data_IF_256876432342
#
_entry.id   IF_256876432342
#
_cell.length_a   1.000
_cell.length_b   1.000
_cell.length_c   1.000
_cell.angle_alpha   90.00
_cell.angle_beta   90.00
_cell.angle_gamma   90.00
#
_symmetry.space_group_name_H-M   'P 1'
#
loop_
_entity.id
_entity.type
_entity.pdbx_description
1 polymer ?
#
# COMPACT_ATOMS: atom_id res chain seq x y z
N UNK A 1 17.48 3.01 -17.75
CA UNK A 1 16.15 2.97 -17.84
C UNK A 1 15.53 4.33 -16.79
N UNK A 2 14.30 4.97 -17.11
CA UNK A 2 14.14 5.68 -16.06
C UNK A 2 12.57 6.14 -16.47
N UNK A 3 11.54 6.21 -15.48
CA UNK A 3 9.98 6.45 -15.82
C UNK A 3 9.94 7.99 -15.20
N UNK A 4 9.76 8.41 -16.31
CA UNK A 4 9.50 9.79 -15.93
C UNK A 4 7.90 10.58 -15.77
N UNK A 5 7.50 11.44 -14.62
CA UNK A 5 6.69 11.67 -14.24
C UNK A 5 6.71 13.04 -14.82
N UNK A 6 5.17 12.92 -15.80
CA UNK A 6 4.35 14.54 -16.25
C UNK A 6 3.61 14.87 -15.84
N UNK A 7 3.08 15.76 -15.11
CA UNK A 7 1.86 16.27 -14.74
C UNK A 7 1.04 17.17 -15.54
N UNK A 8 -0.12 16.58 -15.91
CA UNK A 8 -1.06 18.11 -16.61
C UNK A 8 -1.45 19.03 -15.87
N UNK A 9 -2.09 20.25 -16.59
CA UNK A 9 -2.52 21.34 -16.15
C UNK A 9 -4.14 20.64 -15.83
N UNK A 10 -4.42 21.87 -14.92
CA UNK A 10 -6.14 21.56 -14.61
C UNK A 10 -7.17 20.99 -15.51
N UNK A 11 -6.83 22.03 -16.49
CA UNK A 11 -7.60 21.94 -17.74
C UNK A 11 -7.49 20.65 -18.13
N UNK A 12 -6.61 20.34 -18.78
CA UNK A 12 -5.80 19.07 -19.21
C UNK A 12 -6.04 18.04 -18.38
N UNK A 13 -6.50 17.61 -17.22
CA UNK A 13 -6.41 16.57 -16.24
C UNK A 13 -7.76 16.45 -16.01
N UNK A 14 -8.88 17.43 -16.51
CA UNK A 14 -10.40 17.31 -16.61
C UNK A 14 -11.08 17.10 -17.99
N UNK A 15 -9.89 17.52 -19.51
CA UNK A 15 -9.88 16.71 -20.20
C UNK A 15 -9.69 14.96 -20.63
N UNK A 16 -8.27 14.93 -19.66
CA UNK A 16 -8.06 13.30 -19.70
C UNK A 16 -8.89 12.46 -19.16
N UNK A 17 -9.47 12.89 -18.16
CA UNK A 17 -10.71 12.22 -17.37
C UNK A 17 -11.75 11.90 -17.82
N UNK A 18 -12.34 12.92 -18.75
CA UNK A 18 -13.54 12.98 -19.71
C UNK A 18 -13.32 11.54 -20.85
N UNK A 19 -12.26 11.39 -21.04
CA UNK A 19 -12.12 10.50 -22.30
C UNK A 19 -12.18 8.95 -21.30
N UNK A 20 -12.42 8.12 -22.56
CA UNK A 20 -12.80 6.31 -21.94
C UNK A 20 -11.23 5.90 -21.90
N UNK A 21 -11.65 4.74 -20.66
CA UNK A 21 -9.66 4.05 -20.97
C UNK A 21 -9.32 4.31 -22.43
N UNK A 22 -9.79 3.51 -23.54
CA UNK A 22 -8.90 3.30 -24.71
C UNK A 22 -8.51 4.44 -25.32
N UNK A 23 -9.17 5.76 -25.03
CA UNK A 23 -8.86 7.09 -25.49
C UNK A 23 -7.69 7.54 -24.42
N UNK A 24 -7.74 7.37 -23.48
CA UNK A 24 -6.80 7.59 -22.43
C UNK A 24 -5.79 6.89 -23.05
N UNK A 25 -5.23 5.94 -23.07
CA UNK A 25 -4.22 5.29 -23.49
C UNK A 25 -3.85 5.71 -24.90
N UNK A 26 -4.78 5.86 -26.00
CA UNK A 26 -4.41 6.69 -27.30
C UNK A 26 -3.63 8.30 -27.03
N UNK A 27 -4.50 8.78 -25.83
CA UNK A 27 -3.83 9.74 -25.59
C UNK A 27 -2.04 9.88 -25.12
N UNK A 28 -1.82 8.79 -23.88
CA UNK A 28 -0.46 8.55 -23.51
C UNK A 28 0.33 8.00 -24.81
N UNK A 29 -0.23 7.47 -25.86
CA UNK A 29 0.71 6.99 -26.67
C UNK A 29 0.56 8.20 -27.94
N UNK A 30 -0.15 9.20 -28.39
CA UNK A 30 0.17 10.22 -29.22
C UNK A 30 1.40 10.98 -28.38
N UNK A 31 1.18 11.53 -26.80
CA UNK A 31 1.68 12.26 -26.33
C UNK A 31 3.31 11.39 -26.13
N UNK A 32 3.55 10.23 -25.74
CA UNK A 32 5.10 9.52 -26.24
C UNK A 32 5.49 10.02 -27.36
N UNK A 33 4.68 9.78 -28.45
CA UNK A 33 5.16 9.85 -30.08
C UNK A 33 5.58 11.88 -30.29
N UNK A 34 4.64 12.18 -29.90
CA UNK A 34 4.57 13.68 -29.87
C UNK A 34 6.11 14.58 -29.19
N UNK A 35 6.01 13.93 -27.68
CA UNK A 35 7.46 14.21 -27.30
C UNK A 35 9.04 13.75 -27.93
N UNK A 36 8.89 12.47 -28.75
CA UNK A 36 10.11 12.06 -29.33
C UNK A 36 10.21 12.59 -30.55
N UNK A 37 9.34 13.55 -30.84
CA UNK A 37 9.68 14.24 -32.12
C UNK A 37 10.55 15.72 -31.69
N UNK A 38 9.40 16.34 -30.42
CA UNK A 38 10.14 17.53 -29.88
C UNK A 38 11.84 16.99 -29.42
N UNK A 39 11.80 16.13 -28.42
CA UNK A 39 13.34 16.01 -28.32
C UNK A 39 13.49 14.84 -29.08
N UNK A 40 14.39 14.68 -30.18
CA UNK A 40 14.85 14.07 -31.10
C UNK A 40 15.36 13.04 -30.82
N UNK A 41 14.29 11.90 -30.92
CA UNK A 41 14.78 10.53 -30.67
C UNK A 41 14.04 9.52 -30.85
N UNK A 42 14.46 8.03 -31.28
CA UNK A 42 13.76 6.77 -31.83
C UNK A 42 11.97 7.28 -31.28
N UNK A 43 11.08 7.12 -31.86
CA UNK A 43 9.72 7.14 -31.30
C UNK A 43 9.34 6.02 -30.20
N UNK A 44 10.42 4.80 -30.21
CA UNK A 44 10.38 3.64 -29.20
C UNK A 44 11.04 3.97 -27.78
N UNK A 45 12.06 5.23 -27.97
CA UNK A 45 12.63 5.55 -26.75
C UNK A 45 11.65 6.08 -25.32
N UNK A 46 10.55 6.91 -25.62
CA UNK A 46 9.53 7.02 -24.81
C UNK A 46 8.21 6.41 -25.18
N UNK A 47 8.08 5.61 -23.81
CA UNK A 47 6.65 4.87 -23.95
C UNK A 47 5.51 5.25 -23.10
N UNK A 48 4.64 4.77 -23.40
CA UNK A 48 3.48 5.50 -22.12
C UNK A 48 3.27 3.84 -21.40
N UNK A 49 3.51 4.88 -19.48
CA UNK A 49 3.06 3.42 -18.98
C UNK A 49 1.45 3.56 -19.26
N UNK A 50 0.22 3.17 -19.18
CA UNK A 50 -1.35 2.88 -19.25
C UNK A 50 -1.20 3.30 -18.09
N UNK A 51 -2.12 4.27 -17.04
CA UNK A 51 -2.48 4.65 -16.19
C UNK A 51 -2.13 6.07 -15.75
N UNK A 52 -3.31 5.98 -14.31
CA UNK A 52 -2.54 7.49 -14.11
C UNK A 52 -2.32 7.73 -12.55
N UNK A 53 -1.92 8.63 -11.55
CA UNK A 53 -2.38 8.37 -10.65
C UNK A 53 -3.15 10.67 -10.49
N UNK A 54 -3.39 11.17 -9.07
CA UNK A 54 -4.33 11.87 -9.32
C UNK A 54 -3.48 12.92 -8.04
N UNK A 55 -2.52 13.75 -8.78
CA UNK A 55 -2.25 14.91 -7.65
C UNK A 55 -3.07 16.32 -7.14
N UNK A 56 -3.51 16.44 -5.58
CA UNK A 56 -4.35 16.83 -5.01
C UNK A 56 -3.67 18.29 -4.22
N UNK A 57 -2.38 17.97 -4.37
CA UNK A 57 -1.34 18.75 -3.73
C UNK A 57 -1.27 20.46 -3.57
N UNK A 58 -1.97 20.79 -4.60
CA UNK A 58 -1.65 22.04 -5.02
C UNK A 58 -3.17 22.97 -4.99
N UNK A 59 -4.64 21.53 -4.62
CA UNK A 59 -5.65 22.16 -4.43
C UNK A 59 -6.79 21.94 -5.32
N UNK A 60 -6.28 21.73 -6.73
CA UNK A 60 -6.90 21.47 -8.07
C UNK A 60 -6.55 20.09 -8.23
N UNK A 61 -7.33 19.64 -9.35
CA UNK A 61 -7.37 18.26 -9.76
C UNK A 61 -6.60 18.23 -10.74
N UNK A 62 -5.16 17.70 -10.41
CA UNK A 62 -4.40 17.01 -11.61
C UNK A 62 -4.09 15.63 -11.60
N UNK A 63 -3.80 15.64 -13.19
CA UNK A 63 -3.25 14.14 -13.05
C UNK A 63 -1.61 13.95 -13.52
N UNK A 64 -1.01 12.60 -13.16
CA UNK A 64 0.22 12.79 -13.84
C UNK A 64 0.14 11.49 -14.15
N UNK A 65 0.88 11.42 -15.48
CA UNK A 65 0.97 10.37 -16.08
C UNK A 65 2.70 10.03 -16.89
N UNK A 66 2.83 8.69 -16.62
CA UNK A 66 3.85 7.72 -16.82
C UNK A 66 4.59 7.28 -17.76
N UNK A 67 5.87 7.27 -18.31
CA UNK A 67 6.39 7.48 -19.27
C UNK A 67 7.83 7.07 -18.85
N UNK A 68 7.98 5.49 -19.44
CA UNK A 68 9.23 4.31 -19.73
C UNK A 68 10.10 5.85 -20.91
N UNK A 69 11.21 6.07 -20.23
CA UNK A 69 12.66 6.53 -20.57
C UNK A 69 13.89 5.03 -21.12
N UNK A 70 13.58 4.80 -22.08
CA UNK A 70 15.02 3.84 -22.10
C UNK A 70 16.17 4.41 -22.62
N UNK A 71 17.19 3.93 -21.84
CA UNK A 71 18.22 4.09 -22.07
C UNK A 71 18.88 3.45 -23.06
N UNK A 72 20.77 4.00 -23.65
CA UNK A 72 21.29 3.43 -24.48
C UNK A 72 22.27 2.99 -24.44
N UNK A 73 23.20 2.33 -24.45
CA UNK A 73 24.29 2.34 -24.47
C UNK A 73 26.04 2.88 -25.55
N UNK A 74 24.95 3.51 -26.95
CA UNK A 74 25.29 4.15 -27.57
C UNK A 74 26.02 5.72 -27.28
N UNK A 75 26.71 6.50 -26.94
CA UNK A 75 27.28 7.38 -26.71
C UNK A 75 26.85 8.48 -27.38
N UNK A 76 26.80 8.07 -28.85
CA UNK A 76 26.22 9.61 -29.54
C UNK A 76 25.29 9.98 -29.72
N UNK A 77 23.95 8.76 -28.91
CA UNK A 77 22.93 9.41 -28.49
C UNK A 77 22.53 9.73 -26.87
N UNK A 78 21.62 10.23 -26.97
CA UNK A 78 20.74 11.52 -25.69
C UNK A 78 20.43 9.71 -24.51
N UNK A 79 21.08 10.07 -23.50
CA UNK A 79 20.77 8.91 -22.46
C UNK A 79 19.31 9.50 -22.39
N UNK A 80 19.23 8.28 -20.90
CA UNK A 80 17.42 8.26 -20.82
C UNK A 80 17.59 9.59 -19.81
N UNK A 81 18.37 10.00 -18.79
CA UNK A 81 18.50 11.32 -18.05
C UNK A 81 18.89 12.54 -19.04
N UNK A 82 19.58 12.70 -19.80
CA UNK A 82 19.39 13.87 -20.67
C UNK A 82 18.33 14.05 -21.49
N UNK A 83 17.93 13.31 -21.76
CA UNK A 83 16.10 13.35 -22.41
C UNK A 83 15.04 14.00 -21.39
N UNK A 84 15.20 13.60 -20.03
CA UNK A 84 14.72 14.33 -19.04
C UNK A 84 15.19 15.50 -18.69
N UNK A 85 16.55 16.34 -18.79
CA UNK A 85 16.75 17.46 -18.92
C UNK A 85 16.67 18.34 -20.13
N UNK A 86 16.35 17.78 -21.17
CA UNK A 86 15.63 18.58 -22.14
C UNK A 86 14.20 18.59 -22.44
N UNK A 87 13.57 18.18 -21.79
CA UNK A 87 12.38 18.51 -21.21
C UNK A 87 12.12 19.45 -20.33
N UNK A 88 13.17 19.13 -18.96
CA UNK A 88 12.84 20.21 -18.43
C UNK A 88 13.19 21.27 -18.70
N UNK A 89 14.04 21.90 -19.57
CA UNK A 89 14.48 22.95 -20.29
C UNK A 89 13.49 23.21 -21.28
N UNK A 90 12.77 22.79 -22.10
CA UNK A 90 11.48 23.14 -22.61
C UNK A 90 10.51 23.61 -22.24
N UNK A 91 10.03 22.86 -20.96
CA UNK A 91 8.87 23.25 -20.21
C UNK A 91 9.25 24.47 -19.15
N UNK A 92 10.61 24.80 -19.57
CA UNK A 92 10.55 26.18 -18.42
C UNK A 92 10.82 27.46 -19.33
N UNK A 93 10.47 27.17 -20.83
CA UNK A 93 10.15 28.52 -22.29
C UNK A 93 8.84 27.62 -22.89
N UNK A 94 8.18 26.60 -22.44
CA UNK A 94 7.05 26.11 -23.33
C UNK A 94 6.16 26.80 -23.95
N UNK A 95 5.76 28.09 -23.60
CA UNK A 95 5.03 29.03 -24.47
C UNK A 95 5.76 29.51 -26.00
N UNK A 96 6.95 28.81 -26.19
CA UNK A 96 7.67 29.38 -27.23
C UNK A 96 8.20 28.71 -27.69
N UNK A 97 7.95 27.39 -27.82
CA UNK A 97 8.81 25.66 -28.23
C UNK A 97 7.50 24.83 -28.96
N UNK A 98 8.24 23.69 -29.00
CA UNK A 98 7.12 23.18 -29.85
C UNK A 98 6.26 21.78 -29.04
N UNK A 99 7.07 21.65 -27.21
CA UNK A 99 5.30 21.76 -26.76
C UNK A 99 4.29 21.80 -26.89
N UNK A 100 4.15 23.44 -27.30
CA UNK A 100 3.21 23.98 -27.62
C UNK A 100 2.15 23.46 -28.80
N UNK A 101 3.23 22.85 -29.97
CA UNK A 101 2.81 22.69 -30.83
C UNK A 101 1.49 21.60 -31.41
N UNK A 102 1.62 20.48 -30.50
CA UNK A 102 0.67 19.55 -30.18
C UNK A 102 -0.29 19.18 -29.17
N UNK A 103 -1.26 19.02 -29.67
CA UNK A 103 -2.73 18.52 -28.80
C UNK A 103 -2.50 17.96 -27.30
N UNK A 104 -1.81 17.10 -27.18
CA UNK A 104 -1.67 16.59 -26.19
C UNK A 104 -0.28 17.07 -25.04
N UNK A 105 0.58 17.53 -25.35
CA UNK A 105 1.74 17.83 -24.75
C UNK A 105 2.00 19.33 -24.30
N UNK A 106 0.68 20.18 -25.27
CA UNK A 106 0.22 21.65 -24.69
C UNK A 106 -0.80 21.74 -23.54
N UNK A 107 -1.02 20.45 -22.91
CA UNK A 107 -2.12 19.90 -21.99
C UNK A 107 -0.87 20.28 -20.28
N UNK A 108 0.53 20.19 -20.77
CA UNK A 108 1.07 19.90 -19.73
C UNK A 108 1.56 20.85 -18.66
N UNK A 109 1.47 20.77 -17.24
CA UNK A 109 1.65 21.76 -16.33
C UNK A 109 3.06 22.22 -16.09
N UNK A 110 3.56 23.64 -17.07
CA UNK A 110 4.84 24.49 -17.37
C UNK A 110 5.08 24.30 -15.94
N UNK A 111 4.56 24.32 -14.56
CA UNK A 111 5.27 24.18 -12.97
C UNK A 111 5.69 23.00 -12.59
N UNK A 112 5.13 22.17 -13.20
CA UNK A 112 6.19 20.74 -12.67
C UNK A 112 7.23 20.10 -13.94
N UNK A 113 8.20 20.20 -13.29
CA UNK A 113 8.95 19.72 -13.74
C UNK A 113 9.09 18.06 -13.47
N UNK A 114 9.72 17.35 -14.54
CA UNK A 114 9.92 16.22 -14.38
C UNK A 114 10.32 15.51 -13.73
N UNK A 115 9.78 15.02 -13.00
CA UNK A 115 10.20 14.06 -11.59
C UNK A 115 10.26 12.31 -12.07
N UNK A 116 11.63 11.82 -11.68
CA UNK A 116 11.81 10.60 -11.71
C UNK A 116 11.03 9.39 -10.82
N UNK A 117 9.89 8.80 -11.13
CA UNK A 117 9.54 7.73 -10.05
C UNK A 117 10.57 6.96 -9.64
N UNK A 118 10.29 6.69 -8.43
CA UNK A 118 11.39 5.97 -7.51
C UNK A 118 11.72 4.59 -8.00
N UNK A 119 12.49 4.30 -8.33
CA UNK A 119 13.31 2.72 -9.00
C UNK A 119 12.58 1.44 -7.53
N UNK A 120 12.32 0.44 -8.18
CA UNK A 120 12.47 -0.70 -7.25
C UNK A 120 13.59 -0.90 -6.14
N UNK A 121 14.87 -0.55 -6.71
CA UNK A 121 15.82 -0.66 -5.83
C UNK A 121 15.92 0.09 -4.86
N UNK A 122 14.99 1.55 -4.40
CA UNK A 122 15.10 2.26 -3.44
C UNK A 122 14.09 1.46 -2.41
N UNK A 123 13.13 0.55 -2.86
CA UNK A 123 12.53 0.26 -1.94
C UNK A 123 13.03 -1.29 -1.62
N UNK A 124 13.85 -1.88 -2.21
CA UNK A 124 14.91 -3.16 -1.82
C UNK A 124 15.59 -2.99 -0.65
N UNK A 125 15.92 -1.54 -0.20
CA UNK A 125 16.66 -1.86 0.90
C UNK A 125 15.58 -1.82 2.31
N UNK A 126 14.47 -1.12 2.06
CA UNK A 126 12.81 -1.25 3.10
C UNK A 126 12.50 -3.39 3.00
N UNK A 127 12.66 -4.01 1.63
CA UNK A 127 12.33 -4.93 1.89
C UNK A 127 13.41 -6.17 2.29
N UNK A 128 14.66 -5.99 2.13
CA UNK A 128 15.47 -6.54 2.97
C UNK A 128 15.85 -6.14 4.11
N UNK A 129 15.32 -5.08 4.53
CA UNK A 129 15.20 -4.59 6.24
C UNK A 129 13.67 -5.75 6.45
N UNK A 130 12.62 -5.13 6.21
CA UNK A 130 11.54 -6.65 6.37
C UNK A 130 11.74 -7.98 6.74
N UNK A 131 12.80 -8.88 5.47
CA UNK A 131 13.47 -9.81 5.76
C UNK A 131 14.25 -9.94 6.47
N UNK A 132 15.02 -9.28 7.06
CA UNK A 132 15.97 -9.36 7.90
C UNK A 132 15.15 -9.28 9.46
N UNK A 133 14.21 -8.38 10.02
CA UNK A 133 13.25 -7.87 11.02
C UNK A 133 12.45 -9.59 10.84
N UNK A 134 12.22 -10.03 10.00
CA UNK A 134 10.99 -11.60 9.86
C UNK A 134 12.24 -12.75 10.13
N UNK A 135 13.60 -12.29 10.11
CA UNK A 135 14.31 -13.39 10.03
C UNK A 135 14.85 -13.27 11.76
N UNK A 136 14.98 -12.41 11.78
CA UNK A 136 15.44 -12.04 13.30
C UNK A 136 13.88 -12.79 14.55
N UNK A 137 12.77 -11.87 13.58
CA UNK A 137 12.10 -12.49 14.69
C UNK A 137 11.84 -14.72 14.53
N UNK A 138 12.41 -14.92 13.64
CA UNK A 138 12.48 -16.65 13.39
C UNK A 138 13.07 -17.23 13.93
N UNK A 139 14.31 -16.37 14.38
CA UNK A 139 15.42 -16.96 15.48
C UNK A 139 15.21 -16.54 16.53
N UNK A 140 14.37 -15.63 17.36
CA UNK A 140 13.40 -15.51 18.28
C UNK A 140 12.80 -16.65 18.60
N UNK A 141 11.68 -16.76 17.85
CA UNK A 141 10.92 -18.02 18.20
C UNK A 141 12.01 -19.15 18.14
N UNK A 142 12.83 -19.90 17.49
CA UNK A 142 13.68 -21.18 17.76
C UNK A 142 14.54 -20.99 18.73
N UNK A 143 14.83 -19.55 19.20
CA UNK A 143 15.61 -19.93 20.66
C UNK A 143 14.46 -19.76 21.51
N UNK A 144 13.44 -19.22 21.32
CA UNK A 144 12.03 -18.78 22.42
C UNK A 144 11.18 -20.66 22.52
N UNK A 145 11.59 -21.08 21.48
CA UNK A 145 10.73 -22.84 21.49
C UNK A 145 12.52 -23.63 21.76
N UNK A 146 13.32 -23.38 21.86
CA UNK A 146 13.91 -23.97 22.31
C UNK A 146 14.08 -24.15 24.44
N UNK A 147 14.20 -22.99 24.46
CA UNK A 147 14.32 -22.85 26.16
C UNK A 147 12.81 -22.88 26.86
N UNK A 148 12.10 -22.70 26.08
CA UNK A 148 10.22 -22.92 26.61
C UNK A 148 9.44 -23.49 25.97
N UNK A 149 9.66 -25.11 26.26
CA UNK A 149 9.22 -26.43 25.48
C UNK A 149 8.11 -26.81 25.87
N UNK A 150 7.29 -25.95 26.91
CA UNK A 150 5.74 -26.13 26.87
C UNK A 150 5.34 -24.62 26.60
N UNK A 151 5.80 -23.94 26.18
CA UNK A 151 4.93 -22.53 26.23
C UNK A 151 4.69 -22.47 24.35
N UNK A 152 3.44 -21.98 24.35
CA UNK A 152 3.06 -21.48 22.84
C UNK A 152 3.16 -20.00 22.02
N UNK A 153 4.84 -20.62 22.14
CA UNK A 153 5.90 -19.76 21.54
C UNK A 153 4.95 -19.23 20.51
N UNK A 154 4.55 -19.66 19.51
CA UNK A 154 3.43 -19.21 18.27
C UNK A 154 2.63 -18.13 18.32
N UNK A 155 2.10 -17.98 19.20
CA UNK A 155 1.08 -16.92 20.10
C UNK A 155 2.21 -15.70 19.86
N UNK A 156 2.92 -15.65 20.17
CA UNK A 156 4.15 -14.58 20.18
C UNK A 156 3.73 -13.84 18.63
N UNK A 157 4.35 -14.65 17.71
CA UNK A 157 4.23 -14.25 16.26
C UNK A 157 3.17 -14.24 15.51
N UNK A 158 2.21 -14.51 16.00
CA UNK A 158 0.72 -14.16 15.67
C UNK A 158 0.70 -12.58 16.16
N UNK A 159 1.04 -12.57 17.03
CA UNK A 159 0.36 -11.15 17.84
C UNK A 159 1.28 -10.11 17.12
N UNK A 160 2.49 -10.48 16.53
CA UNK A 160 3.37 -9.51 15.72
C UNK A 160 2.71 -9.40 14.27
N UNK A 161 2.18 -10.31 14.00
CA UNK A 161 2.09 -10.19 12.57
C UNK A 161 0.36 -9.42 11.93
N UNK A 162 -0.19 -9.45 13.30
CA UNK A 162 -1.33 -9.04 13.87
C UNK A 162 -1.53 -7.28 13.70
N UNK A 163 0.45 -7.12 14.49
CA UNK A 163 0.09 -5.73 15.06
C UNK A 163 0.73 -4.85 13.24
N UNK A 164 1.65 -6.04 12.42
CA UNK A 164 2.69 -5.43 11.34
C UNK A 164 1.09 -5.26 10.24
N UNK A 165 0.25 -5.69 10.42
CA UNK A 165 -0.90 -5.73 9.29
C UNK A 165 -1.84 -4.42 10.17
N UNK A 166 -1.70 -4.19 10.97
CA UNK A 166 -2.57 -3.32 11.66
C UNK A 166 -2.28 -1.67 10.91
N UNK A 167 -0.65 -1.98 11.08
CA UNK A 167 0.52 -0.72 10.61
C UNK A 167 0.18 -0.41 8.83
N UNK A 168 0.34 -1.74 8.48
CA UNK A 168 0.02 -1.57 7.18
C UNK A 168 -1.52 -1.01 6.28
N UNK A 169 -2.18 -1.50 7.46
CA UNK A 169 -3.56 -0.87 6.81
C UNK A 169 -3.80 0.03 7.12
N UNK A 170 -3.53 0.66 8.37
CA UNK A 170 -3.21 2.63 8.50
C UNK A 170 -2.43 3.11 7.65
N UNK A 171 -1.54 2.77 6.99
CA UNK A 171 -0.64 3.59 6.56
C UNK A 171 -1.01 3.57 4.68
N UNK A 172 -1.39 2.10 4.81
CA UNK A 172 -2.93 2.50 3.10
C UNK A 172 -3.38 3.54 3.08
N UNK A 173 -4.28 3.73 4.31
CA UNK A 173 -5.51 4.53 4.61
C UNK A 173 -4.87 6.15 4.30
N UNK A 174 -3.62 6.33 4.97
CA UNK A 174 -3.49 7.89 4.89
C UNK A 174 -2.39 7.96 4.12
N UNK A 175 -1.60 7.30 3.56
CA UNK A 175 -1.02 7.56 2.40
C UNK A 175 -1.26 7.25 0.88
N UNK A 176 -1.89 6.29 1.06
CA UNK A 176 -2.39 5.38 -0.74
C UNK A 176 -3.22 5.99 -0.63
N UNK A 177 -4.91 5.21 -0.08
CA UNK A 177 -5.95 5.47 -1.15
C UNK A 177 -6.82 6.79 -1.22
N UNK A 178 -6.21 7.74 -0.34
CA UNK A 178 -6.72 9.36 -1.00
C UNK A 178 -6.02 9.62 -2.62
N UNK A 179 -5.13 9.02 -3.24
CA UNK A 179 -5.01 9.16 -4.26
C UNK A 179 -6.07 8.25 -5.69
N UNK A 180 -7.71 7.51 -4.47
CA UNK A 180 -8.67 7.04 -5.54
C UNK A 180 -9.80 7.54 -4.30
N UNK A 181 -10.07 8.63 -4.36
CA UNK A 181 -10.68 9.58 -3.50
C UNK A 181 -12.27 8.36 -3.16
N UNK A 182 -13.05 8.24 -3.91
CA UNK A 182 -14.15 7.28 -3.96
C UNK A 182 -14.11 5.85 -3.16
N UNK A 183 -12.90 5.16 -3.03
CA UNK A 183 -12.39 4.46 -2.49
C UNK A 183 -11.87 5.14 -0.45
N UNK A 184 -11.69 5.97 -0.11
CA UNK A 184 -10.51 6.28 1.12
C UNK A 184 -11.70 6.40 2.26
N UNK A 185 -13.22 6.95 2.36
CA UNK A 185 -14.22 6.64 2.93
C UNK A 185 -14.52 5.85 3.48
N UNK A 186 -14.87 4.83 2.15
CA UNK A 186 -15.29 3.17 2.59
C UNK A 186 -13.87 2.51 3.52
N UNK A 187 -13.27 2.84 3.04
CA UNK A 187 -11.52 2.15 3.79
C UNK A 187 -11.67 2.67 4.93
N UNK A 188 -11.65 3.90 5.72
CA UNK A 188 -11.44 4.27 6.44
C UNK A 188 -12.47 3.65 7.74
N UNK A 189 -13.92 4.01 7.53
CA UNK A 189 -14.95 3.29 7.80
C UNK A 189 -14.67 1.81 8.20
N UNK A 190 -13.89 1.04 7.75
CA UNK A 190 -14.09 -0.46 7.73
C UNK A 190 -12.53 -0.45 8.90
N UNK A 191 -11.89 0.13 8.78
CA UNK A 191 -10.17 0.36 9.30
C UNK A 191 -10.68 0.76 10.64
N UNK A 192 -11.83 1.81 10.90
CA UNK A 192 -11.98 2.50 12.18
C UNK A 192 -12.86 1.50 12.95
N UNK A 193 -14.08 0.76 12.52
CA UNK A 193 -14.67 -0.20 12.82
C UNK A 193 -14.35 -1.56 13.26
N UNK A 194 -13.54 -2.05 12.47
CA UNK A 194 -12.83 -3.39 12.20
C UNK A 194 -11.91 -3.04 13.85
N UNK A 195 -11.04 -2.34 13.73
CA UNK A 195 -9.79 -1.95 14.88
C UNK A 195 -10.84 -1.66 16.20
N UNK A 196 -11.66 -0.62 16.40
CA UNK A 196 -12.20 -0.42 17.68
C UNK A 196 -13.40 -1.72 18.01
N UNK A 197 -13.55 -2.66 17.01
CA UNK A 197 -14.29 -3.80 17.47
C UNK A 197 -13.31 -4.73 18.21
N UNK A 198 -12.03 -4.89 17.64
CA UNK A 198 -11.01 -6.12 18.05
C UNK A 198 -10.61 -5.65 19.37
N UNK A 199 -9.89 -4.43 19.39
CA UNK A 199 -9.90 -3.81 20.57
C UNK A 199 -11.16 -4.15 21.47
N UNK A 200 -12.06 -3.75 21.64
CA UNK A 200 -13.49 -3.59 22.71
C UNK A 200 -13.49 -5.36 22.84
N UNK A 201 -13.65 -6.51 21.99
CA UNK A 201 -13.62 -7.54 22.30
C UNK A 201 -12.69 -8.09 22.89
N UNK A 202 -10.90 -7.24 22.21
CA UNK A 202 -9.89 -8.15 23.62
C UNK A 202 -10.11 -7.69 24.78
N UNK A 203 -10.28 -6.33 25.14
CA UNK A 203 -10.38 -6.04 25.91
C UNK A 203 -11.44 -6.67 27.38
N UNK A 204 -12.71 -6.97 26.84
CA UNK A 204 -13.58 -7.28 27.20
C UNK A 204 -13.40 -8.86 28.01
N UNK A 205 -12.91 -9.78 26.80
CA UNK A 205 -12.44 -11.33 26.88
C UNK A 205 -11.38 -11.50 28.01
N UNK A 206 -9.94 -10.10 28.32
CA UNK A 206 -9.20 -10.04 29.13
C UNK A 206 -9.91 -9.20 30.70
N UNK A 207 -10.69 -8.79 30.91
CA UNK A 207 -11.82 -8.40 31.97
C UNK A 207 -12.63 -8.83 32.40
N UNK A 208 -13.28 -10.08 31.67
CA UNK A 208 -13.81 -11.68 31.97
C UNK A 208 -12.81 -12.76 32.21
N UNK A 209 -11.74 -12.69 32.11
CA UNK A 209 -11.18 -14.26 32.19
C UNK A 209 -10.35 -13.54 33.73
N UNK A 210 -10.04 -12.38 33.54
CA UNK A 210 -9.54 -11.71 34.83
C UNK A 210 -10.49 -12.00 35.98
N UNK A 211 -11.43 -11.27 35.74
CA UNK A 211 -12.70 -11.23 36.84
C UNK A 211 -13.24 -12.75 37.37
N UNK A 212 -12.93 -13.94 36.49
CA UNK A 212 -13.61 -14.89 37.00
C UNK A 212 -12.19 -15.52 38.32
N UNK A 213 -10.93 -14.92 38.21
CA UNK A 213 -9.95 -15.65 38.91
C UNK A 213 -9.61 -14.30 39.62
N UNK A 214 -10.53 -14.24 41.35
CA UNK A 214 -10.05 -13.57 41.81
C UNK A 214 -8.37 -13.02 42.95
N UNK A 215 -7.62 -14.55 43.02
CA UNK A 215 -6.41 -14.29 42.48
C UNK A 215 -5.42 -13.52 41.54
N UNK A 216 -5.81 -13.45 40.36
CA UNK A 216 -5.97 -12.26 39.15
C UNK A 216 -5.37 -11.29 39.74
N UNK A 217 -6.77 -10.77 40.15
CA UNK A 217 -6.65 -9.54 40.61
C UNK A 217 -6.07 -9.04 41.77
N UNK A 218 -5.66 -9.98 42.77
CA UNK A 218 -4.66 -10.02 43.85
C UNK A 218 -3.09 -10.11 43.45
N UNK A 219 -3.17 -10.76 42.16
CA UNK A 219 -1.41 -10.91 41.83
C UNK A 219 -1.31 -9.61 41.16
N UNK A 220 -2.41 -8.75 40.46
CA UNK A 220 -2.26 -7.36 39.87
C UNK A 220 -1.75 -6.39 40.60
N UNK A 221 -2.46 -6.22 41.87
CA UNK A 221 -2.27 -5.93 42.89
C UNK A 221 -0.91 -5.62 43.74
N UNK A 222 -0.01 -7.20 43.52
CA UNK A 222 1.18 -7.46 44.35
C UNK A 222 2.32 -7.19 43.68
N UNK A 223 2.21 -6.34 42.75
CA UNK A 223 3.33 -5.72 41.62
C UNK A 223 4.13 -7.31 41.40
N UNK A 224 3.37 -8.69 41.56
CA UNK A 224 4.50 -9.71 40.82
C UNK A 224 3.78 -10.21 39.60
N UNK A 225 5.00 -9.48 38.64
CA UNK A 225 4.68 -10.15 37.50
C UNK A 225 4.79 -11.62 36.83
N UNK A 226 4.70 -12.79 37.51
CA UNK A 226 4.58 -14.09 37.48
C UNK A 226 3.43 -14.44 37.26
N UNK A 227 2.53 -14.21 36.25
CA UNK A 227 0.66 -14.60 36.15
C UNK A 227 0.46 -15.62 35.91
N UNK A 228 0.26 -17.01 36.40
CA UNK A 228 -0.72 -17.91 36.10
C UNK A 228 -1.38 -17.83 34.81
N UNK A 229 -2.12 -16.84 35.04
CA UNK A 229 -2.89 -16.65 34.31
C UNK A 229 -3.46 -16.38 33.06
N UNK A 230 -1.90 -16.78 32.93
CA UNK A 230 -1.21 -16.81 31.03
C UNK A 230 -1.20 -18.12 30.78
N UNK A 231 -0.92 -19.30 31.68
CA UNK A 231 -0.79 -20.94 31.32
C UNK A 231 -2.18 -21.38 31.31
N UNK A 232 -3.75 -20.71 31.71
CA UNK A 232 -5.18 -21.26 31.64
C UNK A 232 -5.51 -21.04 30.74
N UNK A 233 -6.67 -22.16 29.96
CA UNK A 233 -7.36 -21.74 28.84
C UNK A 233 -8.31 -21.13 29.10
N UNK A 234 -8.63 -20.66 27.93
CA UNK A 234 -10.20 -19.52 27.88
C UNK A 234 -11.51 -20.37 28.61
N UNK A 235 -11.94 -19.23 29.11
CA UNK A 235 -13.41 -19.83 29.34
C UNK A 235 -14.49 -19.94 28.05
N UNK A 236 -15.04 -20.81 28.49
CA UNK A 236 -16.22 -21.17 27.04
C UNK A 236 -16.63 -19.89 26.50
N UNK A 237 -16.63 -19.13 27.03
CA UNK A 237 -17.36 -17.46 26.98
C UNK A 237 -16.89 -16.59 26.44
N UNK A 238 -15.28 -16.82 26.31
CA UNK A 238 -14.08 -16.05 25.42
C UNK A 238 -14.10 -16.85 25.10
N UNK A 239 -13.94 -18.22 24.22
CA UNK A 239 -13.93 -18.97 23.80
C UNK A 239 -14.84 -18.53 22.22
N UNK A 240 -16.30 -18.89 22.33
CA UNK A 240 -17.56 -18.37 22.02
C UNK A 240 -17.00 -16.79 21.04
N UNK A 241 -16.87 -15.71 22.11
CA UNK A 241 -16.57 -14.50 22.05
C UNK A 241 -15.26 -14.27 20.58
N UNK A 242 -14.24 -14.93 21.14
CA UNK A 242 -13.21 -15.15 20.01
C UNK A 242 -14.05 -15.67 18.75
N UNK A 243 -13.79 -16.53 18.51
CA UNK A 243 -14.64 -17.33 17.07
C UNK A 243 -15.39 -16.43 16.39
N UNK A 244 -16.97 -15.86 17.13
CA UNK A 244 -17.52 -14.64 16.38
C UNK A 244 -16.91 -13.77 16.07
N UNK A 245 -15.48 -13.00 17.02
CA UNK A 245 -14.94 -11.88 16.34
C UNK A 245 -14.14 -12.28 15.50
N UNK A 246 -13.98 -13.40 15.58
CA UNK A 246 -13.18 -13.74 14.06
C UNK A 246 -14.16 -14.00 13.09
N UNK A 247 -15.12 -14.15 12.71
CA UNK A 247 -15.92 -14.15 12.04
C UNK A 247 -16.70 -12.77 11.14
N UNK A 248 -16.51 -11.85 12.54
CA UNK A 248 -16.86 -10.22 12.29
C UNK A 248 -15.57 -9.86 11.34
N UNK A 249 -14.16 -10.01 11.66
CA UNK A 249 -13.24 -10.19 11.47
C UNK A 249 -12.81 -10.23 9.84
N UNK A 250 -13.73 -11.17 9.06
CA UNK A 250 -13.50 -11.70 7.54
C UNK A 250 -14.85 -10.72 7.50
N UNK A 251 -15.72 -10.29 7.67
CA UNK A 251 -16.84 -9.70 7.12
C UNK A 251 -16.25 -7.95 6.89
N UNK A 252 -15.28 -7.84 7.91
CA UNK A 252 -14.54 -6.41 7.48
C UNK A 252 -12.97 -6.43 6.40
N UNK A 253 -12.91 -7.56 6.63
CA UNK A 253 -11.64 -7.90 5.74
C UNK A 253 -11.48 -8.46 4.54
N UNK A 254 -13.07 -8.60 4.27
CA UNK A 254 -13.00 -9.16 2.73
C UNK A 254 -13.41 -7.98 1.91
N UNK A 255 -14.32 -6.95 2.50
CA UNK A 255 -14.31 -5.49 1.88
C UNK A 255 -13.13 -4.98 1.49
N UNK A 256 -12.21 -4.93 2.36
CA UNK A 256 -10.69 -3.98 2.94
C UNK A 256 -10.41 -4.35 1.75
N UNK A 257 -9.86 -5.89 1.70
CA UNK A 257 -9.71 -6.80 0.51
C UNK A 257 -9.65 -6.14 -0.78
N UNK A 258 -10.79 -6.27 -1.47
CA UNK A 258 -11.44 -5.90 -2.55
C UNK A 258 -11.21 -4.44 -2.74
N UNK A 259 -11.31 -3.29 -1.81
CA UNK A 259 -10.93 -2.26 -1.90
C UNK A 259 -9.25 -2.02 -2.56
N UNK A 260 -8.56 -2.89 -1.39
CA UNK A 260 -6.77 -2.65 -2.16
C UNK A 260 -6.73 -3.06 -3.12
N UNK A 261 -7.25 -4.23 -3.78
CA UNK A 261 -7.44 -4.50 -5.23
C UNK A 261 -8.29 -3.76 -6.23
N UNK A 262 -9.22 -3.22 -6.17
CA UNK A 262 -9.56 -2.18 -6.80
C UNK A 262 -8.88 -0.55 -6.87
N UNK A 263 -7.95 -0.11 -5.74
CA UNK A 263 -7.01 0.50 -5.45
C UNK A 263 -5.70 0.48 -6.79
N UNK A 264 -5.68 -1.00 -6.76
CA UNK A 264 -4.54 -1.51 -7.97
C UNK A 264 -4.49 -1.55 -9.14
N UNK A 265 -6.08 -1.45 -9.33
CA UNK A 265 -6.63 -1.61 -10.76
C UNK A 265 -6.55 -0.38 -11.01
N UNK A 266 -7.00 0.76 -10.40
CA UNK A 266 -6.98 2.19 -10.57
C UNK A 266 -5.79 3.05 -10.94
N UNK A 267 -4.72 2.49 -9.88
CA UNK A 267 -3.67 3.26 -9.57
C UNK A 267 -2.30 2.77 -10.22
N UNK A 268 -1.30 3.43 -10.63
CA UNK A 268 -0.21 2.64 -11.26
C UNK A 268 0.80 3.33 -9.99
N UNK A 269 0.44 2.92 -8.25
CA UNK A 269 1.25 3.23 -7.35
C UNK A 269 2.74 2.48 -7.40
N UNK A 270 4.31 2.71 -7.46
CA UNK A 270 5.26 2.31 -7.31
C UNK A 270 5.48 2.26 -5.79
N UNK A 271 4.79 3.09 -5.03
CA UNK A 271 4.87 2.68 -3.30
C UNK A 271 4.71 1.09 -3.25
N UNK A 272 5.04 0.57 -2.07
CA UNK A 272 5.44 -0.99 -1.83
C UNK A 272 4.10 -1.12 -0.70
N UNK A 273 3.77 -0.18 0.18
CA UNK A 273 2.56 -0.23 1.30
C UNK A 273 1.21 -0.80 0.90
N UNK A 274 0.67 -0.30 -0.68
CA UNK A 274 -0.54 -0.97 -1.28
C UNK A 274 -0.38 -2.59 -1.22
N UNK A 275 0.87 -3.12 -1.77
CA UNK A 275 1.63 -4.40 -1.86
C UNK A 275 1.39 -5.37 -0.74
N UNK A 276 2.13 -4.96 0.22
CA UNK A 276 2.06 -5.53 1.88
C UNK A 276 0.96 -5.24 2.66
N UNK A 277 0.25 -4.34 2.30
CA UNK A 277 -1.10 -4.38 2.88
C UNK A 277 -1.82 -5.43 2.15
N UNK A 278 -1.36 -5.77 0.87
CA UNK A 278 -2.45 -6.62 0.18
C UNK A 278 -2.21 -8.15 0.52
N UNK A 279 -0.83 -8.44 0.56
CA UNK A 279 -0.36 -9.56 0.57
C UNK A 279 -1.14 -9.70 2.28
N UNK A 280 -0.55 -9.22 2.59
CA UNK A 280 -0.97 -9.49 4.62
C UNK A 280 -2.67 -9.56 4.91
N UNK A 281 -3.80 -8.72 4.09
CA UNK A 281 -4.70 -8.89 4.15
C UNK A 281 -5.34 -10.06 3.51
N UNK A 282 -4.45 -11.02 2.45
CA UNK A 282 -5.15 -11.93 2.31
C UNK A 282 -4.97 -13.07 3.19
N UNK A 283 -3.07 -13.17 4.00
CA UNK A 283 -2.86 -13.94 4.47
C UNK A 283 -3.85 -14.13 5.63
N UNK A 284 -4.03 -12.85 6.48
CA UNK A 284 -5.12 -12.98 7.77
C UNK A 284 -6.31 -13.29 7.06
N UNK A 285 -7.12 -13.20 6.20
CA UNK A 285 -8.25 -13.61 5.20
C UNK A 285 -8.02 -15.33 5.69
N UNK A 286 -6.83 -16.11 4.59
CA UNK A 286 -7.08 -17.31 4.66
C UNK A 286 -6.22 -18.47 5.99
N UNK A 287 -5.93 -17.85 6.86
CA UNK A 287 -5.61 -18.07 8.43
C UNK A 287 -6.98 -17.90 8.84
N UNK A 288 -7.83 -16.95 9.13
CA UNK A 288 -9.16 -16.74 9.79
C UNK A 288 -10.11 -17.89 9.05
N UNK A 289 -10.19 -18.40 7.86
CA UNK A 289 -10.88 -18.78 7.37
C UNK A 289 -10.43 -20.58 7.73
N UNK A 290 -9.40 -20.67 7.55
CA UNK A 290 -8.37 -22.30 8.33
C UNK A 290 -8.67 -22.51 9.47
N UNK A 291 -8.39 -21.55 10.27
CA UNK A 291 -8.95 -21.84 11.67
C UNK A 291 -10.59 -21.45 12.13
N UNK A 292 -11.30 -21.03 11.25
CA UNK A 292 -12.62 -21.28 11.31
C UNK A 292 -12.76 -23.05 11.46
N UNK A 293 -12.74 -23.52 10.02
CA UNK A 293 -12.87 -24.80 9.77
C UNK A 293 -12.28 -25.69 10.86
N UNK A 294 -10.69 -25.61 10.96
CA UNK A 294 -10.47 -26.66 11.97
C UNK A 294 -11.22 -26.38 13.41
N UNK A 295 -11.98 -25.34 13.80
CA UNK A 295 -12.88 -25.58 15.11
C UNK A 295 -13.92 -26.21 14.98
N UNK A 296 -14.11 -25.94 13.91
CA UNK A 296 -15.84 -26.60 13.35
C UNK A 296 -15.63 -28.52 13.11
N UNK A 297 -14.68 -28.49 12.96
CA UNK A 297 -14.12 -29.97 13.49
C UNK A 297 -13.77 -31.18 14.16
N UNK A 298 -13.45 -30.50 15.25
CA UNK A 298 -13.28 -30.24 16.68
C UNK A 298 -14.38 -30.40 17.64
#
# INVERSE_FOLDING_TARGET
>A
QITGIIRLTSDGSSYYLSLSSVDQQKFNKQMATDLSYIIPVDVNRITPINGFEKDISTGTLQILLFFNIKDTTDLSRKSAYNISQDFNTLLKYKKYNALMNYNTTSLIDENYPMTIAPFLREYLVLIIIIIAALVVLVILYLLASWKFKKADNFAIFKTIIIVVDLGLRILFVINDVHKVPELWWPSLIILVISTSINIVSSFLIIVHEIAGHIEALYALSSRFGTLKIFSTTFSKTAENTIFWVGILGLIFGIPQFIIQILFRLRTISFNIIPQLALVSNATIIAYNILSGIYKVQV
#
